data_IF_115838410093
#
_entry.id   IF_115838410093
#
_cell.length_a   1.000
_cell.length_b   1.000
_cell.length_c   1.000
_cell.angle_alpha   90.00
_cell.angle_beta   90.00
_cell.angle_gamma   90.00
#
_symmetry.space_group_name_H-M   'P 1'
#
loop_
_entity.id
_entity.type
_entity.pdbx_description
1 polymer ?
#
# COMPACT_ATOMS: atom_id res chain seq x y z
N UNK A 1 -4.70 21.38 -5.23
CA UNK A 1 -4.23 20.69 -6.03
C UNK A 1 -4.86 19.33 -5.44
N UNK A 2 -5.18 18.54 -6.45
CA UNK A 2 -6.14 17.37 -5.65
C UNK A 2 -5.55 16.24 -4.61
N UNK A 3 -5.53 16.33 -3.63
CA UNK A 3 -5.16 15.01 -2.86
C UNK A 3 -5.35 13.75 -3.57
N UNK A 4 -6.40 13.61 -4.78
CA UNK A 4 -7.13 12.06 -5.55
C UNK A 4 -6.42 11.01 -6.08
N UNK A 5 -5.38 11.24 -5.99
CA UNK A 5 -3.76 10.72 -7.18
C UNK A 5 -3.25 9.95 -6.05
N UNK A 6 -3.68 9.56 -4.61
CA UNK A 6 -3.35 8.35 -3.79
C UNK A 6 -4.38 7.48 -3.45
N UNK A 7 -3.96 6.23 -3.16
CA UNK A 7 -4.65 5.63 -2.21
C UNK A 7 -3.53 4.57 -1.27
N UNK A 8 -4.32 3.88 -0.50
CA UNK A 8 -3.35 2.94 0.22
C UNK A 8 -4.07 1.35 0.20
N UNK A 9 -3.01 0.24 -0.77
CA UNK A 9 -3.43 -0.67 -0.86
C UNK A 9 -3.61 -1.42 0.85
N UNK A 10 -4.12 -2.48 0.88
CA UNK A 10 -3.93 -3.21 2.09
C UNK A 10 -3.98 -4.52 1.50
N UNK A 11 -2.50 -5.07 1.46
CA UNK A 11 -1.95 -6.15 1.12
C UNK A 11 -2.58 -7.60 2.09
N UNK A 12 -2.74 -7.37 3.14
CA UNK A 12 -3.39 -8.26 3.62
C UNK A 12 -2.09 -8.69 4.40
N UNK A 13 -1.92 -9.56 5.54
CA UNK A 13 -0.97 -10.31 6.28
C UNK A 13 0.50 -10.56 5.72
N UNK A 14 1.12 -9.14 6.05
CA UNK A 14 2.79 -9.08 5.81
C UNK A 14 3.44 -10.58 4.79
N UNK A 15 2.65 -10.45 3.27
CA UNK A 15 2.83 -11.28 2.13
C UNK A 15 4.54 -11.39 2.26
N UNK A 16 4.61 -12.76 2.23
CA UNK A 16 6.58 -13.02 2.00
C UNK A 16 6.57 -13.03 0.67
N UNK A 17 7.19 -12.46 -0.36
CA UNK A 17 7.46 -12.78 -1.98
C UNK A 17 8.86 -13.57 -2.16
N UNK A 18 8.97 -13.76 -2.82
CA UNK A 18 10.18 -14.39 -3.03
C UNK A 18 10.72 -14.36 -4.27
N UNK A 19 11.89 -13.38 -4.22
CA UNK A 19 12.51 -12.67 -5.37
C UNK A 19 13.74 -12.98 -5.61
N UNK A 20 14.44 -13.54 -6.29
CA UNK A 20 15.71 -14.19 -6.90
C UNK A 20 16.26 -14.88 -5.98
N UNK A 21 15.62 -15.31 -5.41
CA UNK A 21 16.49 -16.82 -4.56
C UNK A 21 16.12 -16.61 -2.61
N UNK A 22 15.89 -15.46 -2.83
CA UNK A 22 15.71 -15.02 -1.04
C UNK A 22 14.07 -14.69 -0.77
N UNK A 23 13.29 -15.04 0.36
CA UNK A 23 12.38 -14.20 0.76
C UNK A 23 12.18 -13.23 1.40
N UNK A 24 11.73 -12.46 0.95
CA UNK A 24 11.59 -10.85 1.64
C UNK A 24 9.88 -10.82 2.04
N UNK A 25 9.92 -10.35 3.52
CA UNK A 25 8.57 -9.91 3.96
C UNK A 25 8.09 -8.42 3.36
N UNK A 26 7.12 -8.46 2.81
CA UNK A 26 6.22 -7.18 2.23
C UNK A 26 5.34 -6.41 3.60
N UNK A 27 5.82 -5.06 3.83
CA UNK A 27 5.04 -4.49 4.54
C UNK A 27 3.29 -4.66 4.20
N UNK A 28 2.25 -4.86 5.21
CA UNK A 28 1.13 -4.95 4.91
C UNK A 28 0.54 -3.80 3.74
N UNK A 29 0.82 -2.54 4.55
CA UNK A 29 0.32 -1.91 3.42
C UNK A 29 1.21 -0.91 2.26
N UNK A 30 0.72 -0.50 0.95
CA UNK A 30 1.47 -0.02 -0.12
C UNK A 30 0.74 1.16 -0.08
N UNK A 31 1.30 2.34 -0.53
CA UNK A 31 1.06 3.50 -1.27
C UNK A 31 0.93 3.73 -2.51
N UNK A 32 0.25 4.02 -3.27
CA UNK A 32 0.35 3.72 -4.40
C UNK A 32 -0.63 5.48 -5.38
N UNK A 33 0.51 5.78 -6.21
CA UNK A 33 0.13 7.25 -6.67
C UNK A 33 -0.49 6.60 -8.38
N UNK A 34 -1.56 7.24 -8.27
CA UNK A 34 -2.12 7.21 -9.80
C UNK A 34 -1.33 7.73 -10.75
N UNK A 35 -1.19 9.44 -10.30
CA UNK A 35 -0.19 10.16 -10.87
C UNK A 35 1.61 9.84 -11.77
N UNK A 36 1.97 8.85 -10.49
CA UNK A 36 2.98 8.46 -10.76
C UNK A 36 3.57 6.78 -11.47
N UNK A 37 1.92 6.56 -11.54
CA UNK A 37 1.58 4.93 -11.68
C UNK A 37 3.01 4.38 -10.79
N UNK A 38 2.86 3.94 -9.59
CA UNK A 38 4.00 3.25 -8.96
C UNK A 38 3.19 3.20 -7.60
N UNK A 39 3.83 1.89 -6.63
CA UNK A 39 4.68 2.72 -5.15
C UNK A 39 5.11 3.63 -4.79
N UNK A 40 5.10 4.38 -3.92
CA UNK A 40 5.66 5.25 -3.71
C UNK A 40 6.20 5.14 -1.85
N UNK A 41 5.37 4.14 -0.94
CA UNK A 41 5.81 4.08 0.46
C UNK A 41 5.54 2.57 0.61
N UNK A 42 5.87 1.92 1.43
CA UNK A 42 5.17 0.95 2.09
C UNK A 42 5.34 0.74 3.47
N UNK A 43 4.29 0.58 4.55
CA UNK A 43 4.69 0.28 5.46
C UNK A 43 3.65 -0.40 6.22
N UNK A 44 3.68 -0.70 7.99
CA UNK A 44 2.44 -1.66 8.75
C UNK A 44 2.01 -0.64 9.70
N UNK A 45 2.37 0.54 9.59
CA UNK A 45 1.48 1.61 10.84
C UNK A 45 0.04 2.50 9.82
N UNK A 46 -0.51 2.04 9.47
CA UNK A 46 -2.17 2.47 8.59
C UNK A 46 -2.54 3.50 9.52
N UNK A 47 -2.13 4.29 10.48
CA UNK A 47 -2.67 5.51 11.05
C UNK A 47 -1.59 6.37 10.41
N UNK A 48 -0.19 5.79 10.71
CA UNK A 48 0.83 7.31 10.54
C UNK A 48 0.77 7.18 9.03
N UNK A 49 0.20 6.36 8.16
CA UNK A 49 0.13 6.39 6.42
C UNK A 49 -1.09 7.40 6.47
N UNK A 50 -2.32 7.19 6.75
CA UNK A 50 -3.72 7.84 6.42
C UNK A 50 -2.77 9.31 6.65
N UNK A 51 -2.83 9.91 7.97
CA UNK A 51 -2.02 10.84 8.85
C UNK A 51 -0.84 11.61 7.55
N UNK A 52 0.03 11.21 6.80
CA UNK A 52 1.31 11.60 5.88
C UNK A 52 0.17 12.26 4.84
N UNK A 53 -0.58 11.14 4.46
CA UNK A 53 -0.86 11.74 3.36
C UNK A 53 -2.41 12.18 3.26
N UNK A 54 -3.09 12.95 4.27
CA UNK A 54 -4.26 13.79 4.40
C UNK A 54 -5.38 12.58 4.41
N UNK A 55 -5.19 11.41 3.66
CA UNK A 55 -6.57 10.13 3.27
C UNK A 55 -7.10 9.88 4.33
N UNK A 56 -8.72 10.09 4.14
CA UNK A 56 -9.67 9.53 4.98
C UNK A 56 -9.53 7.81 4.46
N UNK A 57 -10.45 6.86 5.37
CA UNK A 57 -10.10 5.91 5.60
C UNK A 57 -11.31 5.13 4.37
N UNK A 58 -11.88 6.02 3.66
CA UNK A 58 -12.20 5.74 2.33
C UNK A 58 -11.61 5.25 1.21
N UNK A 59 -10.17 5.74 1.03
CA UNK A 59 -9.31 5.17 0.25
C UNK A 59 -8.23 3.63 0.17
N UNK A 60 -9.08 2.95 1.10
CA UNK A 60 -8.19 1.65 1.41
C UNK A 60 -8.77 0.59 0.42
N UNK A 61 -7.99 0.12 -0.62
CA UNK A 61 -7.91 -0.84 -1.92
C UNK A 61 -7.87 -2.09 -1.01
N UNK A 62 -8.69 -2.97 -0.47
CA UNK A 62 -8.10 -4.22 -0.20
C UNK A 62 -7.82 -5.03 -1.46
N UNK A 63 -6.46 -5.47 -1.55
CA UNK A 63 -6.29 -6.44 -2.20
C UNK A 63 -6.71 -8.01 -2.02
N UNK A 64 -7.20 -8.69 -3.22
CA UNK A 64 -7.83 -10.03 -2.75
C UNK A 64 -6.92 -10.77 -3.70
N UNK A 65 -6.56 -11.49 -3.17
CA UNK A 65 -6.04 -12.99 -4.16
C UNK A 65 -6.66 -13.46 -4.89
N UNK A 66 -6.64 -13.11 -6.52
CA UNK A 66 -7.07 -14.06 -7.18
C UNK A 66 -6.05 -15.59 -7.54
N UNK A 67 -7.53 -16.35 -6.78
CA UNK A 67 -7.01 -17.85 -7.14
C UNK A 67 -7.19 -18.57 -8.47
#
# INVERSE_FOLDING_TARGET
MMDDDICIADLGDCPDIYVNGQTETIPRYAVWSWSASRIIETGDDLPGLLKKYRLSGSRIIRCRPVR
#
